data_IF_068372832113
#
_entry.id   IF_068372832113
#
_cell.length_a   1.000
_cell.length_b   1.000
_cell.length_c   1.000
_cell.angle_alpha   90.00
_cell.angle_beta   90.00
_cell.angle_gamma   90.00
#
_symmetry.space_group_name_H-M   'P 1'
#
loop_
_entity.id
_entity.type
_entity.pdbx_description
1 polymer ?
#
# COMPACT_ATOMS: atom_id res chain seq x y z
N UNK A 1 -2.70 9.13 -3.58
CA UNK A 1 -2.03 8.12 -3.18
C UNK A 1 -3.02 6.95 -3.24
N UNK A 2 -4.06 7.14 -1.67
CA UNK A 2 -5.41 6.21 -1.50
C UNK A 2 -5.82 5.84 -2.90
N UNK A 3 -5.84 6.20 -4.15
CA UNK A 3 -6.84 6.16 -5.45
C UNK A 3 -6.10 4.89 -5.91
N UNK A 4 -4.77 4.99 -5.81
CA UNK A 4 -3.68 3.70 -6.30
C UNK A 4 -4.05 2.67 -6.26
N UNK A 5 -3.97 2.56 -4.52
CA UNK A 5 -4.21 1.21 -3.28
C UNK A 5 -5.91 0.90 -3.99
N UNK A 6 -6.84 1.56 -3.34
CA UNK A 6 -8.22 1.28 -4.05
C UNK A 6 -8.53 0.61 -5.35
N UNK A 7 -7.79 1.29 -6.57
CA UNK A 7 -7.75 0.57 -7.80
C UNK A 7 -7.08 -1.07 -8.04
N UNK A 8 -6.20 -0.94 -7.20
CA UNK A 8 -5.46 -2.30 -7.07
C UNK A 8 -5.86 -3.23 -6.53
N UNK A 9 -6.03 -2.93 -5.34
CA UNK A 9 -6.23 -4.50 -4.25
C UNK A 9 -7.45 -4.02 -3.40
N UNK A 10 -8.28 -3.49 -3.97
CA UNK A 10 -9.85 -3.79 -3.29
C UNK A 10 -9.85 -3.20 -2.01
N UNK A 11 -9.53 -2.37 -2.15
CA UNK A 11 -9.76 -1.15 -0.46
C UNK A 11 -10.81 -0.76 0.02
N UNK A 12 -12.00 -0.59 0.17
CA UNK A 12 -13.12 -0.44 0.58
C UNK A 12 -13.27 0.37 1.92
N UNK A 13 -14.33 0.26 2.12
CA UNK A 13 -14.85 1.14 3.66
C UNK A 13 -15.77 0.36 4.28
N UNK A 14 -15.18 0.22 5.72
CA UNK A 14 -14.53 0.67 6.94
C UNK A 14 -12.91 0.53 6.94
N UNK A 15 -12.44 1.72 6.61
CA UNK A 15 -10.53 1.70 6.37
C UNK A 15 -10.58 1.21 8.01
N UNK A 16 -9.68 0.02 8.47
CA UNK A 16 -9.27 -0.32 9.19
C UNK A 16 -8.19 -0.26 9.58
N UNK A 17 -6.99 0.64 10.20
CA UNK A 17 -6.36 1.58 10.68
C UNK A 17 -5.35 0.61 11.46
N UNK A 18 -4.34 -0.33 11.51
CA UNK A 18 -3.84 -0.62 12.37
C UNK A 18 -2.41 0.20 13.10
N UNK A 19 -2.77 0.36 14.43
CA UNK A 19 -1.70 1.63 15.02
C UNK A 19 -0.83 0.95 16.04
N UNK A 20 0.31 0.86 16.26
CA UNK A 20 1.10 0.54 17.27
C UNK A 20 1.40 1.84 18.28
N UNK A 21 2.25 1.20 19.21
CA UNK A 21 3.14 1.62 20.30
C UNK A 21 3.67 3.20 19.52
N UNK A 22 4.50 3.18 18.68
CA UNK A 22 5.09 3.62 18.19
C UNK A 22 4.75 5.24 17.35
N UNK A 23 3.78 4.61 17.12
CA UNK A 23 2.87 6.05 15.63
C UNK A 23 2.21 6.46 16.98
N UNK A 24 1.51 6.13 17.73
CA UNK A 24 0.77 6.84 18.79
C UNK A 24 1.49 7.89 19.78
N UNK A 25 2.77 7.07 19.95
CA UNK A 25 4.11 7.75 20.59
C UNK A 25 4.36 9.78 20.06
N UNK A 26 4.34 8.68 18.47
CA UNK A 26 5.49 9.75 17.85
C UNK A 26 3.86 10.95 17.57
N UNK A 27 2.48 10.31 17.49
CA UNK A 27 1.10 11.34 17.54
C UNK A 27 1.87 12.27 18.46
N UNK A 28 1.68 11.84 19.94
CA UNK A 28 1.80 12.80 20.68
C UNK A 28 3.07 13.98 20.73
N UNK A 29 4.33 13.81 20.47
CA UNK A 29 5.58 14.17 20.48
C UNK A 29 4.86 15.54 19.32
N UNK A 30 3.96 15.34 18.24
CA UNK A 30 3.79 16.49 17.38
C UNK A 30 2.29 17.02 17.97
N UNK A 31 1.60 16.68 19.06
CA UNK A 31 0.31 16.84 19.25
C UNK A 31 -0.96 16.94 18.30
N UNK A 32 -0.93 14.94 17.31
CA UNK A 32 -1.36 14.87 16.46
C UNK A 32 -2.75 14.30 17.29
N UNK A 33 -4.05 14.72 16.73
CA UNK A 33 -5.27 13.90 17.03
C UNK A 33 -5.25 13.17 15.79
N UNK A 34 -4.71 12.22 16.22
CA UNK A 34 -4.96 10.85 15.35
C UNK A 34 -6.03 10.49 14.50
N UNK A 35 -7.18 10.65 15.14
CA UNK A 35 -8.54 10.23 14.56
C UNK A 35 -9.39 11.30 13.66
N UNK A 36 -9.07 12.62 14.26
CA UNK A 36 -9.19 14.11 13.45
C UNK A 36 -8.52 13.90 12.31
N UNK A 37 -6.98 13.74 12.25
CA UNK A 37 -6.17 14.04 11.25
C UNK A 37 -6.33 12.92 10.29
N UNK A 38 -6.83 11.71 10.83
CA UNK A 38 -7.37 10.53 9.52
C UNK A 38 -8.34 10.71 9.31
N UNK A 39 -9.56 11.53 9.67
CA UNK A 39 -10.95 11.77 8.95
C UNK A 39 -10.78 12.66 7.94
N UNK A 40 -10.34 13.67 8.09
CA UNK A 40 -9.24 14.80 7.78
C UNK A 40 -8.67 14.22 5.92
N UNK A 41 -7.40 13.49 6.44
CA UNK A 41 -6.34 12.92 5.42
C UNK A 41 -7.19 11.87 4.43
N UNK A 42 -8.06 11.12 4.99
CA UNK A 42 -8.88 10.12 3.52
C UNK A 42 -10.29 10.45 3.46
N UNK A 43 -10.51 11.71 3.86
CA UNK A 43 -11.42 12.89 3.32
C UNK A 43 -12.91 11.53 3.71
N UNK A 44 -13.25 10.83 5.21
CA UNK A 44 -13.99 10.02 5.28
C UNK A 44 -14.07 9.87 6.75
N UNK A 45 -15.45 9.43 7.18
CA UNK A 45 -15.80 9.35 8.62
C UNK A 45 -15.80 7.68 9.07
N UNK A 46 -15.65 6.80 8.18
CA UNK A 46 -15.91 5.58 7.75
C UNK A 46 -14.30 4.66 8.25
N UNK A 47 -13.61 5.01 9.12
CA UNK A 47 -12.48 4.87 9.80
C UNK A 47 -12.47 4.06 11.27
N UNK A 48 -11.43 2.91 11.28
CA UNK A 48 -11.80 2.18 12.85
C UNK A 48 -10.07 2.33 13.06
N UNK A 49 -9.65 2.63 14.14
CA UNK A 49 -8.54 3.01 14.50
C UNK A 49 -8.14 1.36 15.32
N UNK A 50 -7.52 0.67 14.81
CA UNK A 50 -7.32 -1.02 15.58
C UNK A 50 -5.60 -1.08 16.63
N UNK A 51 -5.56 -1.89 17.10
CA UNK A 51 -4.69 -2.79 17.51
C UNK A 51 -4.70 -3.61 18.37
N UNK A 52 -3.12 -4.14 18.89
CA UNK A 52 -3.39 -5.39 19.21
C UNK A 52 -3.03 -5.78 20.59
N UNK A 53 -3.74 -6.90 21.76
CA UNK A 53 -3.27 -7.03 22.99
C UNK A 53 -1.46 -7.03 23.39
N UNK A 54 -0.93 -7.49 22.21
CA UNK A 54 0.68 -7.32 22.35
C UNK A 54 1.04 -5.74 21.81
N UNK A 55 0.76 -4.96 21.29
CA UNK A 55 0.99 -3.91 21.36
C UNK A 55 0.94 -2.97 22.61
N UNK A 56 -0.17 -3.15 23.16
CA UNK A 56 -0.82 -2.43 24.22
C UNK A 56 0.26 -2.78 25.22
N UNK A 57 0.42 -3.91 25.38
CA UNK A 57 1.55 -4.83 26.59
C UNK A 57 2.94 -4.25 26.03
N UNK A 58 3.20 -4.04 24.90
CA UNK A 58 4.66 -4.14 24.76
C UNK A 58 4.86 -2.06 25.38
N UNK A 59 3.77 -1.40 24.95
CA UNK A 59 3.83 -0.23 25.97
C UNK A 59 3.53 -0.07 27.20
N UNK A 60 3.07 -1.00 28.18
CA UNK A 60 2.79 -0.99 29.51
C UNK A 60 4.49 -1.71 29.48
N UNK A 61 5.38 -2.65 29.26
CA UNK A 61 6.24 -2.72 29.60
C UNK A 61 7.33 -1.58 29.75
N UNK A 62 7.48 -0.70 28.79
CA UNK A 62 7.95 0.78 28.74
C UNK A 62 8.00 1.20 29.40
N UNK A 63 6.40 1.79 30.06
CA UNK A 63 6.33 1.97 31.52
C UNK A 63 6.00 3.45 31.42
N UNK A 64 6.78 4.35 32.15
CA UNK A 64 6.24 6.08 31.59
C UNK A 64 6.60 7.00 30.87
N UNK A 65 7.49 6.59 30.24
CA UNK A 65 7.75 7.16 28.07
C UNK A 65 6.77 6.91 27.39
N UNK A 66 5.94 5.69 27.47
CA UNK A 66 5.03 4.97 26.44
C UNK A 66 3.43 5.26 27.52
N UNK A 67 3.61 5.62 28.46
CA UNK A 67 2.52 5.54 29.21
C UNK A 67 0.96 6.20 28.55
N UNK A 68 1.35 7.58 27.65
CA UNK A 68 0.27 8.39 26.96
C UNK A 68 -0.21 7.88 26.17
N UNK A 69 1.08 6.51 24.78
CA UNK A 69 1.26 6.26 23.73
C UNK A 69 -0.01 4.99 24.11
N UNK A 70 0.36 4.32 25.11
CA UNK A 70 -0.59 2.82 25.88
C UNK A 70 -2.29 3.18 25.88
N UNK A 71 -2.58 4.55 26.97
CA UNK A 71 -3.65 5.55 26.72
C UNK A 71 -4.16 5.46 25.83
N UNK A 72 -3.51 5.84 24.73
CA UNK A 72 -4.38 5.95 22.92
C UNK A 72 -4.55 4.77 22.29
N UNK A 73 -3.86 3.90 22.88
CA UNK A 73 -3.82 2.73 22.07
C UNK A 73 -5.38 1.77 23.02
N UNK A 74 -5.34 1.87 24.17
CA UNK A 74 -6.04 1.31 25.08
C UNK A 74 -7.82 1.59 24.23
N UNK A 75 -7.83 3.06 23.88
CA UNK A 75 -9.02 3.65 22.93
C UNK A 75 -9.61 2.61 21.79
N UNK A 76 -8.31 2.31 21.33
CA UNK A 76 -8.81 1.43 19.92
C UNK A 76 -9.37 0.05 19.89
N UNK A 77 -10.09 -0.33 18.78
CA UNK A 77 -10.51 -1.72 18.50
C UNK A 77 -9.73 -2.91 18.31
N UNK A 78 -9.49 -3.98 19.41
CA UNK A 78 -8.84 -4.81 19.69
C UNK A 78 -8.86 -5.56 18.39
N UNK A 79 -7.65 -6.21 17.79
CA UNK A 79 -7.79 -7.07 16.45
C UNK A 79 -7.03 -8.45 17.27
N UNK A 80 -7.77 -9.21 16.90
CA UNK A 80 -7.32 -10.71 18.06
C UNK A 80 -5.84 -11.22 17.87
N UNK A 81 -5.23 -11.50 18.58
CA UNK A 81 -4.15 -11.86 18.56
C UNK A 81 -4.11 -13.52 19.12
N UNK A 82 -3.41 -14.58 18.91
CA UNK A 82 -2.98 -15.77 19.64
C UNK A 82 -1.77 -15.81 20.80
N UNK A 83 -1.37 -14.84 21.21
CA UNK A 83 -0.08 -14.11 21.49
C UNK A 83 0.11 -15.07 23.25
N UNK A 84 0.26 -15.80 23.38
CA UNK A 84 0.59 -16.48 25.10
C UNK A 84 2.10 -16.73 24.96
N UNK A 85 3.22 -16.51 26.38
CA UNK A 85 2.90 -15.25 26.66
C UNK A 85 3.06 -13.83 25.03
N UNK A 86 2.92 -12.69 25.52
CA UNK A 86 2.88 -11.77 24.26
C UNK A 86 4.26 -11.64 23.77
N UNK A 87 4.07 -11.33 22.53
CA UNK A 87 5.63 -10.97 21.99
C UNK A 87 5.37 -9.45 21.68
N UNK A 88 6.49 -8.94 20.66
CA UNK A 88 6.92 -7.23 20.36
C UNK A 88 5.33 -7.32 19.29
N UNK A 89 5.30 -6.32 19.01
CA UNK A 89 4.18 -5.72 18.19
C UNK A 89 4.78 -5.27 17.06
N UNK A 90 6.28 -5.47 16.48
CA UNK A 90 5.96 -5.99 14.91
C UNK A 90 5.89 -7.26 14.71
N UNK A 91 6.25 -8.06 15.72
CA UNK A 91 5.79 -9.72 15.22
C UNK A 91 4.83 -10.14 15.40
N UNK A 92 4.09 -9.68 16.30
CA UNK A 92 2.30 -9.51 16.63
C UNK A 92 2.27 -9.10 15.20
N UNK A 93 1.88 -7.55 14.94
CA UNK A 93 1.47 -7.17 13.31
C UNK A 93 1.68 -7.98 12.26
N UNK A 94 3.03 -8.61 11.23
CA UNK A 94 3.28 -9.55 10.60
C UNK A 94 2.39 -10.34 10.87
N UNK A 95 2.53 -11.20 12.01
CA UNK A 95 1.49 -12.48 11.90
C UNK A 95 -0.01 -12.31 11.90
N UNK A 96 -0.17 -11.15 12.61
CA UNK A 96 -1.90 -10.77 12.04
C UNK A 96 -2.03 -10.59 10.49
N UNK A 97 -1.19 -9.88 10.22
CA UNK A 97 -1.32 -9.26 8.67
C UNK A 97 -1.31 -10.76 7.94
N UNK A 98 -0.26 -11.57 8.43
CA UNK A 98 -0.34 -12.60 7.27
C UNK A 98 -1.61 -13.90 7.86
N UNK A 99 -2.46 -14.02 9.35
CA UNK A 99 -3.28 -15.08 9.55
C UNK A 99 -4.47 -14.05 8.60
N UNK A 100 -4.96 -12.72 8.71
CA UNK A 100 -6.02 -12.27 8.12
C UNK A 100 -5.95 -11.72 6.81
N UNK A 101 -5.97 -12.20 5.67
CA UNK A 101 -5.77 -11.40 4.35
C UNK A 101 -6.67 -11.23 3.84
N UNK A 102 -7.96 -11.70 4.83
CA UNK A 102 -9.76 -11.09 4.18
C UNK A 102 -10.18 -9.81 4.30
N UNK A 103 -9.37 -9.11 5.72
CA UNK A 103 -9.89 -7.52 5.36
C UNK A 103 -8.64 -6.84 4.87
N UNK A 104 -8.69 -6.29 4.55
CA UNK A 104 -7.39 -4.49 4.26
C UNK A 104 -7.10 -3.30 5.44
N UNK A 105 -6.12 -3.87 5.86
CA UNK A 105 -5.67 -2.97 6.92
C UNK A 105 -4.72 -2.24 6.29
N UNK A 106 -4.52 -0.77 6.81
CA UNK A 106 -3.71 0.32 6.69
C UNK A 106 -2.82 -0.09 8.18
N UNK A 107 -1.29 -0.04 8.01
CA UNK A 107 -0.50 -0.29 8.90
C UNK A 107 -0.06 1.64 9.12
N UNK A 108 -0.06 1.59 10.09
CA UNK A 108 0.24 3.00 10.96
C UNK A 108 1.51 2.67 11.86
N UNK A 109 2.29 2.70 11.64
CA UNK A 109 3.82 2.19 12.49
C UNK A 109 4.89 3.19 12.01
N UNK A 110 5.70 3.55 13.23
CA UNK A 110 7.05 4.47 12.98
C UNK A 110 8.55 3.24 12.78
N UNK A 111 7.83 1.93 12.84
CA UNK A 111 8.96 0.92 12.88
C UNK A 111 9.33 0.74 11.02
N UNK A 112 10.49 0.90 11.00
CA UNK A 112 11.44 0.33 9.71
C UNK A 112 11.03 -0.81 9.31
N UNK A 113 11.06 -1.82 10.40
CA UNK A 113 11.00 -3.04 9.94
C UNK A 113 9.60 -3.58 9.70
N UNK A 114 8.45 -3.06 9.77
CA UNK A 114 7.19 -3.10 9.35
C UNK A 114 6.89 -2.58 8.47
N UNK A 115 7.76 -1.12 8.21
CA UNK A 115 7.41 -0.67 6.72
C UNK A 115 8.15 -1.60 5.40
N UNK A 116 9.60 -1.98 6.14
CA UNK A 116 9.71 -2.98 5.04
C UNK A 116 9.07 -4.22 4.63
N UNK A 117 8.82 -4.69 5.98
CA UNK A 117 8.00 -5.74 5.42
C UNK A 117 6.78 -5.27 4.65
N UNK A 118 5.81 -4.29 4.73
CA UNK A 118 4.95 -3.81 3.67
C UNK A 118 5.31 -3.88 2.28
N UNK A 119 6.37 -3.39 2.52
CA UNK A 119 7.10 -2.64 1.29
C UNK A 119 7.20 -4.00 0.57
N UNK A 120 7.81 -5.18 0.94
CA UNK A 120 8.11 -6.50 0.32
C UNK A 120 7.62 -7.55 0.68
N UNK A 121 6.67 -7.16 1.53
CA UNK A 121 5.57 -8.67 1.27
C UNK A 121 4.41 -8.37 1.30
N UNK A 122 3.76 -7.17 1.29
CA UNK A 122 2.03 -7.17 1.34
C UNK A 122 2.12 -5.74 0.56
N UNK A 123 2.26 -5.90 -0.64
CA UNK A 123 1.91 -4.59 -1.88
C UNK A 123 0.59 -4.35 -1.74
N UNK A 124 -0.29 -5.09 -1.30
CA UNK A 124 -1.50 -4.41 -0.48
C UNK A 124 -2.05 -3.99 0.55
N UNK A 125 -0.93 -3.48 1.41
CA UNK A 125 -0.79 -2.68 2.81
C UNK A 125 -0.31 -1.61 2.70
N UNK A 126 -1.45 -0.63 2.89
CA UNK A 126 -0.49 1.62 2.66
C UNK A 126 -0.31 1.18 4.21
N UNK A 127 0.72 1.59 4.03
CA UNK A 127 1.47 2.52 5.29
C UNK A 127 1.66 3.77 5.42
N UNK A 128 1.37 4.18 6.49
CA UNK A 128 0.93 5.76 7.05
C UNK A 128 2.67 5.62 7.96
N UNK A 129 2.55 6.59 8.18
CA UNK A 129 3.63 7.16 9.04
C UNK A 129 3.53 8.99 9.24
N UNK A 130 4.39 9.27 10.25
CA UNK A 130 3.82 11.07 10.88
C UNK A 130 5.53 11.86 10.18
N UNK A 131 5.53 12.22 9.31
CA UNK A 131 6.52 13.16 9.26
C UNK A 131 6.17 14.43 8.76
N UNK A 132 6.81 15.46 9.37
CA UNK A 132 6.44 16.86 9.54
C UNK A 132 5.28 17.51 9.90
N UNK A 133 4.85 16.93 11.24
CA UNK A 133 3.94 17.21 12.15
C UNK A 133 2.71 16.47 11.38
N UNK A 134 2.82 15.81 10.68
CA UNK A 134 1.29 14.83 9.72
C UNK A 134 1.45 13.57 9.38
N UNK A 135 0.09 12.88 9.52
CA UNK A 135 0.69 11.39 9.16
C UNK A 135 0.11 11.31 7.65
N UNK A 136 1.28 11.18 6.81
CA UNK A 136 1.39 10.62 5.33
C UNK A 136 0.94 8.96 5.27
N UNK A 137 0.27 8.91 3.83
CA UNK A 137 0.34 7.81 3.49
C UNK A 137 1.58 7.50 2.83
N UNK A 138 2.50 6.43 2.56
CA UNK A 138 3.53 6.41 1.78
C UNK A 138 3.10 6.08 0.10
N UNK A 139 3.75 6.24 -0.57
CA UNK A 139 4.03 5.64 -2.34
C UNK A 139 3.86 4.54 -1.97
N UNK A 140 3.14 3.48 -3.08
CA UNK A 140 3.56 2.27 -3.23
C UNK A 140 5.22 2.42 -3.81
N UNK A 141 5.59 1.12 -3.22
CA UNK A 141 6.92 1.08 -3.55
C UNK A 141 7.25 0.52 -4.90
N UNK A 142 8.64 0.50 -5.45
CA UNK A 142 8.66 -0.17 -6.89
C UNK A 142 8.63 -1.76 -6.66
N UNK A 143 8.92 -2.36 -5.53
CA UNK A 143 8.24 -3.88 -5.65
C UNK A 143 6.78 -3.93 -6.39
N UNK A 144 6.00 -2.95 -5.47
CA UNK A 144 4.65 -3.38 -5.07
C UNK A 144 3.76 -2.56 -6.56
N UNK A 145 4.57 -1.43 -7.16
CA UNK A 145 4.38 -0.84 -8.65
C UNK A 145 4.76 -2.14 -9.56
N UNK A 146 5.91 -2.84 -9.43
CA UNK A 146 6.90 -3.91 -10.85
C UNK A 146 5.29 -5.32 -10.29
N UNK A 147 4.94 -5.46 -9.02
CA UNK A 147 3.86 -6.57 -8.83
C UNK A 147 2.45 -6.28 -10.04
N UNK A 148 2.10 -4.55 -9.46
CA UNK A 148 1.17 -4.40 -9.88
C UNK A 148 1.01 -4.61 -11.74
N UNK A 149 1.85 -3.90 -12.47
CA UNK A 149 2.21 -4.14 -13.37
C UNK A 149 2.22 -5.80 -14.16
N UNK A 150 2.69 -6.27 -13.67
CA UNK A 150 2.79 -7.95 -13.90
C UNK A 150 1.35 -8.27 -14.42
N UNK A 151 0.82 -8.24 -12.58
CA UNK A 151 -0.65 -8.71 -12.83
C UNK A 151 -1.40 -8.17 -13.69
N UNK A 152 -1.41 -6.60 -14.18
CA UNK A 152 -2.31 -6.06 -15.40
C UNK A 152 -1.81 -6.80 -16.56
N UNK A 153 -0.44 -6.52 -17.01
CA UNK A 153 -0.02 -7.75 -17.96
C UNK A 153 -0.74 -8.57 -18.10
N UNK A 154 -0.86 -9.71 -17.09
CA UNK A 154 -1.11 -10.92 -16.78
C UNK A 154 -2.80 -11.09 -17.01
N UNK A 155 -3.92 -9.87 -16.35
CA UNK A 155 -4.83 -9.71 -17.03
C UNK A 155 -5.31 -9.54 -17.93
N UNK A 156 -4.57 -8.58 -18.87
CA UNK A 156 -5.08 -7.55 -20.09
C UNK A 156 -3.92 -8.56 -21.31
N UNK A 157 -3.44 -9.42 -21.13
CA UNK A 157 -2.87 -10.29 -21.71
C UNK A 157 -3.84 -11.30 -22.29
N UNK A 158 -3.92 -11.01 -23.72
CA UNK A 158 -4.17 -12.14 -24.70
C UNK A 158 -3.26 -13.65 -24.66
N UNK A 159 -4.34 -14.23 -24.18
CA UNK A 159 -4.17 -16.39 -23.42
C UNK A 159 -2.96 -16.37 -24.47
N UNK A 160 -1.95 -17.02 -24.30
CA UNK A 160 -0.84 -17.89 -25.58
C UNK A 160 -1.89 -18.61 -26.58
N UNK A 161 -2.92 -19.56 -26.60
CA UNK A 161 -4.44 -19.41 -27.29
C UNK A 161 -4.72 -18.67 -28.23
N UNK A 162 -5.33 -17.36 -27.26
CA UNK A 162 -5.41 -16.52 -28.70
C UNK A 162 -4.93 -15.78 -29.11
N UNK A 163 -3.41 -15.37 -28.79
CA UNK A 163 -2.54 -14.61 -29.19
C UNK A 163 -1.73 -15.92 -30.65
N UNK A 164 -2.20 -17.38 -30.58
CA UNK A 164 -1.83 -18.21 -31.67
C UNK A 164 -3.11 -18.05 -32.44
N UNK A 165 -4.52 -17.71 -31.98
CA UNK A 165 -5.59 -17.35 -32.89
C UNK A 165 -5.54 -16.65 -33.57
N UNK A 166 -5.22 -15.44 -33.17
CA UNK A 166 -5.11 -13.79 -33.85
C UNK A 166 -3.65 -14.28 -35.04
N UNK A 167 -2.92 -14.62 -34.80
CA UNK A 167 -1.34 -14.99 -35.51
C UNK A 167 -2.46 -15.99 -37.06
N UNK A 168 -2.68 -17.10 -36.29
CA UNK A 168 -3.81 -17.79 -38.06
C UNK A 168 -5.10 -16.57 -38.55
N UNK A 169 -5.54 -16.30 -37.76
CA UNK A 169 -6.44 -15.24 -38.03
C UNK A 169 -5.68 -14.07 -39.00
N UNK A 170 -4.39 -13.24 -38.87
CA UNK A 170 -3.80 -12.57 -39.65
C UNK A 170 -3.30 -13.00 -40.60
N UNK A 171 -2.45 -14.51 -40.88
CA UNK A 171 -2.28 -15.18 -41.69
C UNK A 171 -3.43 -15.36 -42.79
N UNK A 172 -4.30 -15.72 -41.97
CA UNK A 172 -5.42 -16.37 -42.97
C UNK A 172 -5.92 -14.87 -43.93
N UNK A 173 -6.12 -13.43 -43.26
CA UNK A 173 -6.49 -12.88 -43.83
C UNK A 173 -5.15 -12.04 -44.45
N UNK A 174 -4.48 -12.15 -44.89
CA UNK A 174 -3.01 -11.50 -45.56
C UNK A 174 -2.56 -10.60 -44.93
N UNK A 175 -3.07 -10.24 -43.75
CA UNK A 175 -2.40 -9.16 -42.79
C UNK A 175 -1.30 -9.08 -42.16
N UNK A 176 -0.35 -10.04 -43.13
CA UNK A 176 1.01 -10.11 -42.46
C UNK A 176 1.88 -8.63 -42.95
N UNK A 177 1.90 -7.46 -41.79
CA UNK A 177 2.36 -6.26 -42.16
C UNK A 177 4.12 -6.70 -42.64
N UNK A 178 3.65 -6.22 -43.82
CA UNK A 178 5.51 -5.62 -44.51
C UNK A 178 6.07 -4.43 -43.73
N UNK A 179 6.60 -4.84 -42.68
CA UNK A 179 7.52 -3.79 -42.40
C UNK A 179 8.03 -2.88 -42.88
N UNK A 180 8.78 -3.64 -44.56
CA UNK A 180 9.48 -2.64 -45.45
C UNK A 180 9.32 -1.23 -45.87
N UNK A 181 9.66 -0.17 -45.60
CA UNK A 181 9.03 0.99 -46.49
C UNK A 181 8.22 2.21 -46.17
N UNK A 182 8.05 2.47 -45.16
CA UNK A 182 7.90 3.99 -45.04
C UNK A 182 9.68 4.90 -45.01
N UNK A 183 9.15 5.12 -46.76
CA UNK A 183 10.40 5.94 -46.63
C UNK A 183 9.89 7.28 -45.74
N UNK A 184 11.01 7.57 -45.58
CA UNK A 184 10.97 9.09 -44.97
C UNK A 184 10.66 10.13 -45.97
N UNK A 185 10.03 10.63 -46.28
CA UNK A 185 10.27 11.45 -47.36
C UNK A 185 11.60 12.11 -47.07
N UNK A 186 12.71 12.63 -47.98
CA UNK A 186 14.01 13.61 -47.54
C UNK A 186 13.16 14.85 -47.59
N UNK A 187 13.34 16.25 -46.54
CA UNK A 187 13.22 17.20 -46.56
C UNK A 187 13.87 18.23 -47.88
N UNK A 188 13.66 18.82 -48.61
CA UNK A 188 13.97 19.29 -49.66
C UNK A 188 14.38 20.28 -49.27
N UNK A 189 16.02 20.76 -49.30
CA UNK A 189 16.70 21.78 -48.62
C UNK A 189 16.22 22.85 -49.80
N UNK A 190 15.45 24.13 -48.67
CA UNK A 190 15.39 25.28 -49.69
C UNK A 190 16.67 25.95 -50.10
N UNK A 191 16.49 25.77 -51.13
CA UNK A 191 17.74 26.86 -51.83
C UNK A 191 17.31 28.44 -50.99
N UNK A 192 18.60 28.90 -51.06
CA UNK A 192 18.97 30.54 -51.10
C UNK A 192 18.04 31.16 -51.67
N UNK A 193 17.16 32.05 -51.39
CA UNK A 193 16.47 32.96 -52.55
C UNK A 193 17.14 34.39 -52.70
N UNK A 194 17.16 34.96 -53.74
CA UNK A 194 18.46 36.47 -53.79
C UNK A 194 17.54 37.36 -52.74
#
# INVERSE_FOLDING_TARGET
>A
ILNYYRTHFNIEYPFIILIDGTFAFEALQWKIQIDEQLKAYLETDQIICSTTLCAIRETELLGGVAFGAMLILKQYEIVKCDHYPSISAEKCFQQVLIKDNTKRYFLASQSLSLREYSHDRRPDLPTMLITHNAINLERPSLNTRSIVEQTKKERLGVSKHDSNILKKIKHELNLDENEDNVTKKKKKKHGINP
#
